data_IF_245770214788
#
_entry.id   IF_245770214788
#
_cell.length_a   1.000
_cell.length_b   1.000
_cell.length_c   1.000
_cell.angle_alpha   90.00
_cell.angle_beta   90.00
_cell.angle_gamma   90.00
#
_symmetry.space_group_name_H-M   'P 1'
#
loop_
_entity.id
_entity.type
_entity.pdbx_description
1 polymer ?
#
# COMPACT_ATOMS: atom_id res chain seq x y z
N UNK A 1 0.90 -29.54 28.90
CA UNK A 1 1.77 -29.62 27.86
C UNK A 1 1.89 -28.62 27.15
N UNK A 2 2.09 -28.54 26.22
CA UNK A 2 2.64 -27.32 25.04
C UNK A 2 2.23 -27.95 23.57
N UNK A 3 1.46 -27.20 22.97
CA UNK A 3 1.27 -27.97 21.88
C UNK A 3 2.21 -28.12 20.99
N UNK A 4 2.47 -29.42 20.17
CA UNK A 4 3.70 -29.28 19.45
C UNK A 4 3.59 -28.13 18.18
N UNK A 5 4.41 -27.69 17.91
CA UNK A 5 4.66 -26.48 17.14
C UNK A 5 4.13 -26.95 15.46
N UNK A 6 3.27 -25.88 15.40
CA UNK A 6 2.66 -26.83 13.45
C UNK A 6 3.55 -26.49 12.95
N UNK A 7 3.07 -27.18 11.65
CA UNK A 7 4.32 -27.72 10.36
C UNK A 7 4.06 -26.90 9.40
N UNK A 8 4.50 -25.76 9.75
CA UNK A 8 4.19 -23.92 8.73
C UNK A 8 4.27 -25.01 7.30
N UNK A 9 5.37 -25.68 6.87
CA UNK A 9 5.75 -26.00 5.71
C UNK A 9 4.52 -27.26 4.96
N UNK A 10 4.15 -27.64 6.05
CA UNK A 10 2.65 -28.74 5.64
C UNK A 10 1.37 -27.54 5.08
N UNK A 11 1.55 -26.59 6.40
CA UNK A 11 -0.22 -25.86 6.29
C UNK A 11 -0.05 -25.15 5.07
N UNK A 12 1.12 -24.68 4.55
CA UNK A 12 1.19 -24.04 3.49
C UNK A 12 1.31 -24.58 2.00
N UNK A 13 1.48 -25.71 1.63
CA UNK A 13 1.85 -26.47 1.07
C UNK A 13 -0.15 -27.11 0.81
N UNK A 14 -0.73 -27.55 1.62
CA UNK A 14 -2.12 -27.59 2.09
C UNK A 14 -3.02 -26.13 1.23
N UNK A 15 -2.51 -25.15 2.09
CA UNK A 15 -3.51 -23.89 1.71
C UNK A 15 -3.27 -23.65 -0.22
N UNK A 16 -2.05 -23.72 -0.64
CA UNK A 16 -1.90 -23.35 -2.01
C UNK A 16 -2.47 -24.83 -2.84
N UNK A 17 -2.40 -25.87 -2.41
CA UNK A 17 -3.47 -26.89 -2.79
C UNK A 17 -5.07 -26.66 -3.47
N UNK A 18 -5.42 -26.06 -2.12
CA UNK A 18 -6.81 -25.76 -1.73
C UNK A 18 -7.00 -24.75 -2.80
N UNK A 19 -6.06 -23.06 -3.12
CA UNK A 19 -6.66 -22.61 -3.60
C UNK A 19 -5.80 -21.97 -5.02
N UNK A 20 -5.03 -22.74 -5.43
CA UNK A 20 -4.49 -22.78 -6.62
C UNK A 20 -5.48 -22.55 -7.79
N UNK A 21 -6.71 -23.43 -7.51
CA UNK A 21 -8.03 -23.80 -8.51
C UNK A 21 -8.54 -22.37 -8.64
N UNK A 22 -8.64 -21.63 -7.79
CA UNK A 22 -9.61 -20.99 -7.43
C UNK A 22 -9.04 -20.10 -8.61
N UNK A 23 -10.40 -19.54 -9.55
CA UNK A 23 -10.10 -18.92 -10.93
C UNK A 23 -11.42 -17.99 -10.87
N UNK A 24 -12.24 -17.13 -9.95
CA UNK A 24 -12.92 -16.77 -9.65
C UNK A 24 -12.88 -15.06 -9.83
N UNK A 25 -12.04 -14.59 -9.31
CA UNK A 25 -11.34 -13.23 -9.81
C UNK A 25 -10.39 -13.25 -10.99
N UNK A 26 -9.82 -11.54 -11.38
CA UNK A 26 -9.54 -11.35 -12.22
C UNK A 26 -7.99 -10.60 -11.91
N UNK A 27 -7.11 -10.64 -12.83
CA UNK A 27 -6.16 -9.62 -12.52
C UNK A 27 -5.90 -8.11 -12.58
N UNK A 28 -6.30 -7.14 -11.70
CA UNK A 28 -6.35 -5.77 -12.28
C UNK A 28 -6.16 -4.96 -13.66
N UNK A 29 -7.07 -4.69 -13.95
CA UNK A 29 -7.24 -3.81 -14.96
C UNK A 29 -7.31 -2.55 -15.14
N UNK A 30 -7.79 -1.29 -14.18
CA UNK A 30 -7.71 -0.33 -13.66
C UNK A 30 -6.30 0.18 -14.01
N UNK A 31 -5.36 -0.03 -13.88
CA UNK A 31 -3.92 -0.11 -14.48
C UNK A 31 -4.16 -0.53 -15.88
N UNK A 32 -3.60 0.25 -17.15
CA UNK A 32 -3.54 -1.07 -18.16
C UNK A 32 -2.21 -1.98 -17.87
N UNK A 33 -1.07 -1.59 -17.57
CA UNK A 33 0.25 -2.30 -17.19
C UNK A 33 -0.27 -3.42 -16.56
N UNK A 34 -0.70 -3.39 -15.59
CA UNK A 34 -1.03 -4.64 -14.66
C UNK A 34 -1.68 -5.61 -15.29
N UNK A 35 -2.91 -5.54 -16.00
CA UNK A 35 -3.53 -6.30 -16.77
C UNK A 35 -2.83 -7.13 -17.47
N UNK A 36 -1.36 -7.46 -18.06
CA UNK A 36 -0.43 -8.41 -18.78
C UNK A 36 -0.09 -8.99 -17.53
N UNK A 37 -0.17 -8.92 -16.08
CA UNK A 37 -0.29 -10.22 -15.10
C UNK A 37 -0.84 -11.34 -15.22
N UNK A 38 0.15 -12.95 -14.90
CA UNK A 38 -0.61 -13.97 -15.65
C UNK A 38 -1.51 -14.06 -14.05
N UNK A 39 -2.82 -14.53 -14.29
CA UNK A 39 -4.08 -14.49 -13.54
C UNK A 39 -3.35 -16.06 -12.72
N UNK A 40 -2.73 -16.71 -12.97
CA UNK A 40 -2.20 -18.45 -12.71
C UNK A 40 -1.35 -18.08 -11.68
N UNK A 41 -1.15 -16.71 -11.53
CA UNK A 41 0.68 -16.29 -10.60
C UNK A 41 0.11 -16.51 -9.02
N UNK A 42 0.37 -17.96 -8.58
CA UNK A 42 0.26 -17.57 -7.05
C UNK A 42 1.18 -17.93 -6.10
N UNK A 43 1.38 -17.52 -4.77
CA UNK A 43 2.64 -18.07 -3.92
C UNK A 43 1.67 -17.08 -2.86
N UNK A 44 2.30 -18.55 -1.41
CA UNK A 44 2.44 -17.87 -0.26
C UNK A 44 3.89 -17.85 0.31
N UNK A 45 4.30 -17.34 0.56
CA UNK A 45 4.92 -17.09 2.26
C UNK A 45 5.11 -16.55 3.50
N UNK A 46 5.21 -17.55 4.23
CA UNK A 46 5.40 -17.04 6.00
C UNK A 46 6.64 -16.95 6.02
N UNK A 47 6.88 -15.80 7.11
CA UNK A 47 8.26 -15.59 7.51
C UNK A 47 7.56 -15.29 9.36
N UNK A 48 8.46 -16.55 10.07
CA UNK A 48 8.22 -16.81 11.40
C UNK A 48 9.49 -15.14 12.75
N UNK A 49 8.96 -14.98 13.45
CA UNK A 49 9.86 -14.03 14.66
C UNK A 49 10.83 -14.46 14.78
N UNK A 50 11.35 -16.18 14.22
CA UNK A 50 12.67 -16.66 14.52
C UNK A 50 13.30 -16.66 13.65
N UNK A 51 13.05 -16.30 12.31
CA UNK A 51 14.03 -16.11 10.92
C UNK A 51 13.55 -17.22 10.31
N UNK A 52 12.30 -17.99 10.70
CA UNK A 52 12.29 -19.42 9.35
C UNK A 52 11.39 -18.55 8.64
N UNK A 53 11.74 -19.27 7.06
CA UNK A 53 11.05 -18.85 5.88
C UNK A 53 10.65 -19.74 5.41
N UNK A 54 8.98 -20.21 5.32
CA UNK A 54 8.05 -21.11 4.28
C UNK A 54 7.56 -20.82 3.44
N UNK A 55 7.87 -21.22 2.08
CA UNK A 55 7.83 -20.45 0.74
C UNK A 55 7.05 -22.34 -0.26
N UNK A 56 6.09 -21.26 -0.92
CA UNK A 56 5.44 -22.62 -1.59
C UNK A 56 4.46 -21.36 -2.58
N UNK A 57 4.67 -22.05 -4.42
CA UNK A 57 3.98 -21.70 -5.50
C UNK A 57 5.17 -20.46 -5.84
N UNK A 58 4.95 -19.74 -6.80
CA UNK A 58 5.64 -18.96 -7.85
C UNK A 58 6.11 -17.77 -6.40
N UNK A 59 6.92 -17.73 -5.73
CA UNK A 59 7.45 -17.22 -5.01
C UNK A 59 8.62 -16.14 -5.55
N UNK A 60 9.48 -16.48 -6.63
CA UNK A 60 10.33 -15.83 -7.28
C UNK A 60 9.58 -14.93 -8.39
N UNK A 61 8.31 -14.68 -8.75
CA UNK A 61 7.86 -13.97 -9.77
C UNK A 61 8.05 -12.61 -8.98
N UNK A 62 8.48 -11.40 -9.69
CA UNK A 62 8.09 -10.41 -8.92
C UNK A 62 6.87 -9.67 -9.64
N UNK A 63 6.32 -8.47 -8.72
CA UNK A 63 4.99 -8.20 -8.73
C UNK A 63 5.12 -6.80 -8.58
N UNK A 64 4.60 -5.54 -8.65
CA UNK A 64 4.18 -4.27 -8.15
C UNK A 64 3.29 -4.47 -6.85
N UNK A 65 4.42 -3.92 -5.59
CA UNK A 65 3.69 -3.72 -4.78
C UNK A 65 2.25 -3.32 -4.01
N UNK A 66 2.16 -1.89 -5.17
CA UNK A 66 0.46 -1.48 -5.30
C UNK A 66 0.77 -0.58 -3.80
N UNK A 67 -0.45 -1.02 -3.75
CA UNK A 67 -1.25 -0.53 -2.33
C UNK A 67 -0.61 -1.24 -0.49
N UNK A 68 -0.01 -2.36 -0.56
CA UNK A 68 1.07 -2.68 0.43
C UNK A 68 1.78 -1.76 0.70
N UNK A 69 2.25 -0.67 0.22
CA UNK A 69 3.15 0.58 0.15
C UNK A 69 2.71 1.23 1.19
N UNK A 70 1.45 1.46 1.30
CA UNK A 70 0.64 2.50 2.32
C UNK A 70 0.86 1.70 3.58
N UNK A 71 1.20 0.65 4.53
CA UNK A 71 1.35 0.29 5.54
C UNK A 71 2.68 0.89 5.96
N UNK A 72 3.60 0.28 5.13
CA UNK A 72 4.83 0.95 5.11
C UNK A 72 4.91 2.25 5.26
N UNK A 73 4.57 3.20 4.76
CA UNK A 73 4.64 4.47 4.62
C UNK A 73 4.08 5.22 5.60
N UNK A 74 2.89 4.47 6.36
CA UNK A 74 2.32 5.34 7.59
C UNK A 74 3.30 4.85 8.80
N UNK A 75 4.09 3.55 8.60
CA UNK A 75 4.59 3.44 9.83
C UNK A 75 6.22 4.42 9.97
N UNK A 76 6.59 4.71 8.80
CA UNK A 76 7.71 6.23 8.65
C UNK A 76 6.94 7.51 9.03
N UNK A 77 5.55 7.58 8.79
CA UNK A 77 5.04 9.19 8.78
C UNK A 77 4.57 8.50 10.81
N UNK A 78 4.29 7.63 11.45
CA UNK A 78 4.30 7.31 12.77
C UNK A 78 5.82 7.72 13.63
N UNK A 79 6.52 7.11 13.16
CA UNK A 79 7.98 7.31 13.52
C UNK A 79 8.71 8.74 13.54
N UNK A 80 8.00 9.04 12.62
CA UNK A 80 8.49 10.64 12.58
C UNK A 80 7.84 11.77 13.21
N UNK A 81 6.41 11.53 13.38
CA UNK A 81 5.62 12.35 14.01
C UNK A 81 5.01 11.56 15.33
N UNK A 82 4.96 10.79 15.87
CA UNK A 82 4.22 10.06 16.42
C UNK A 82 3.16 9.66 16.07
N UNK A 83 2.79 8.49 16.77
CA UNK A 83 0.90 7.46 16.63
C UNK A 83 -0.02 8.36 16.73
N UNK A 84 0.10 9.66 17.44
CA UNK A 84 -1.18 10.38 18.13
C UNK A 84 -1.39 11.82 17.09
N UNK A 85 -0.15 12.01 16.67
CA UNK A 85 -0.26 13.11 15.71
C UNK A 85 -0.96 12.38 14.60
N UNK A 86 -0.73 11.46 13.84
CA UNK A 86 -0.43 10.93 12.85
C UNK A 86 -2.44 10.62 12.94
N UNK A 87 -2.64 9.67 14.06
CA UNK A 87 -4.11 9.69 14.35
C UNK A 87 -5.07 10.88 14.10
N UNK A 88 -4.75 11.54 14.55
CA UNK A 88 -5.51 12.98 14.91
C UNK A 88 -5.72 13.97 13.55
N UNK A 89 -4.59 13.40 12.69
CA UNK A 89 -4.81 13.80 11.01
C UNK A 89 -5.39 13.10 10.30
N UNK A 90 -5.12 11.70 10.07
CA UNK A 90 -5.83 10.69 9.50
C UNK A 90 -6.79 10.25 9.59
N UNK A 91 -6.85 9.48 11.34
CA UNK A 91 -8.13 9.04 11.88
C UNK A 91 -7.72 7.77 11.70
N UNK A 92 -8.79 6.80 11.90
CA UNK A 92 -8.41 4.90 11.77
C UNK A 92 -10.10 4.98 11.94
N UNK A 93 -10.99 5.31 11.17
CA UNK A 93 -12.58 4.78 11.62
C UNK A 93 -12.33 4.11 10.13
N UNK A 94 -13.16 3.21 9.35
CA UNK A 94 -14.15 2.98 8.52
C UNK A 94 -14.59 3.96 7.77
N UNK A 95 -14.49 4.28 6.53
CA UNK A 95 -15.64 5.02 5.81
C UNK A 95 -17.05 4.48 5.56
N UNK A 96 -17.06 3.46 5.44
CA UNK A 96 -18.07 2.48 4.64
C UNK A 96 -18.54 2.71 3.02
N UNK A 97 -17.56 3.54 2.60
CA UNK A 97 -17.57 3.41 1.53
C UNK A 97 -16.61 2.91 0.72
N UNK A 98 -16.31 3.03 -1.02
CA UNK A 98 -14.94 2.16 -1.64
C UNK A 98 -14.04 3.17 -1.52
N UNK A 99 -12.73 3.00 -1.46
CA UNK A 99 -11.54 3.29 -1.01
C UNK A 99 -10.69 4.66 -1.66
N UNK A 100 -11.56 4.88 -2.55
CA UNK A 100 -11.02 5.98 -3.89
C UNK A 100 -12.56 6.68 -3.77
N UNK A 101 -13.39 6.77 -2.82
CA UNK A 101 -14.39 7.27 -2.84
C UNK A 101 -14.50 9.23 -2.77
N UNK A 102 -14.71 9.71 -3.52
CA UNK A 102 -14.45 11.22 -3.15
C UNK A 102 -16.19 11.84 -2.35
N UNK A 103 -16.72 11.00 -2.41
CA UNK A 103 -17.98 11.35 -1.22
C UNK A 103 -18.14 10.98 -0.01
N UNK A 104 -16.96 10.51 0.56
CA UNK A 104 -16.63 10.23 1.62
C UNK A 104 -15.59 11.45 2.18
N UNK A 105 -14.80 11.49 1.97
CA UNK A 105 -14.59 13.26 1.83
C UNK A 105 -15.42 14.15 2.18
N UNK A 106 -15.85 14.23 1.18
CA UNK A 106 -17.19 15.43 1.07
C UNK A 106 -17.72 15.38 2.90
N UNK A 107 -18.46 14.17 3.12
CA UNK A 107 -19.13 14.01 4.52
C UNK A 107 -18.49 14.09 5.29
N UNK A 108 -17.09 13.92 5.67
CA UNK A 108 -16.48 14.01 6.41
C UNK A 108 -15.89 15.20 6.46
N UNK A 109 -16.15 16.43 5.44
CA UNK A 109 -15.41 17.94 5.32
C UNK A 109 -13.94 17.69 5.35
N UNK A 110 -13.63 16.39 4.33
CA UNK A 110 -12.38 16.86 4.05
C UNK A 110 -11.23 15.74 4.59
N UNK A 111 -11.49 15.07 6.08
CA UNK A 111 -10.79 14.42 7.00
C UNK A 111 -10.86 12.55 5.71
N UNK A 112 -9.73 12.11 5.74
CA UNK A 112 -9.42 10.30 5.09
C UNK A 112 -9.98 9.83 5.92
N UNK A 113 -10.43 9.83 7.10
CA UNK A 113 -10.93 8.73 7.74
C UNK A 113 -10.07 7.61 8.55
N UNK A 114 -9.09 7.46 7.60
CA UNK A 114 -8.18 6.57 7.65
C UNK A 114 -6.85 6.35 6.88
N UNK A 115 -5.90 6.10 7.20
CA UNK A 115 -4.54 6.03 6.24
C UNK A 115 -4.64 4.99 4.98
N UNK A 116 -5.52 4.01 4.93
CA UNK A 116 -5.60 2.90 4.24
C UNK A 116 -6.36 3.26 2.56
N UNK A 117 -7.54 4.09 2.91
CA UNK A 117 -7.97 4.47 1.86
C UNK A 117 -7.50 5.53 0.75
N UNK A 118 -7.20 5.59 -0.57
CA UNK A 118 -6.33 6.32 -1.62
C UNK A 118 -6.29 7.56 -0.87
N UNK A 119 -7.29 8.14 -0.21
CA UNK A 119 -6.97 9.81 -0.05
C UNK A 119 -6.00 9.81 1.21
N UNK A 120 -6.10 8.76 2.13
CA UNK A 120 -5.50 8.77 3.30
C UNK A 120 -4.03 8.56 3.11
N UNK A 121 -3.84 7.67 2.64
CA UNK A 121 -2.70 6.90 1.93
C UNK A 121 -1.87 8.43 1.35
N UNK A 122 -2.60 9.27 0.33
CA UNK A 122 -1.89 10.26 -0.33
C UNK A 122 -1.80 11.80 1.19
N UNK A 123 -2.62 11.37 1.83
CA UNK A 123 -2.41 12.71 2.69
C UNK A 123 -1.19 12.10 3.98
N UNK A 124 -0.92 10.65 4.29
CA UNK A 124 0.31 10.28 5.18
C UNK A 124 1.75 10.42 3.96
N UNK A 125 1.65 10.50 2.63
CA UNK A 125 2.42 10.79 1.91
C UNK A 125 2.94 12.16 2.18
N UNK A 126 2.26 13.05 1.87
CA UNK A 126 2.22 14.72 2.67
C UNK A 126 2.35 15.08 4.12
N UNK A 127 2.51 13.95 5.36
CA UNK A 127 2.78 14.01 6.32
C UNK A 127 4.70 13.45 6.50
N UNK A 128 5.14 13.35 5.58
CA UNK A 128 6.29 12.66 5.39
C UNK A 128 7.70 13.89 5.40
N UNK A 129 7.98 14.17 6.57
CA UNK A 129 9.09 14.93 6.52
C UNK A 129 10.05 14.97 5.81
N UNK A 130 10.02 16.19 5.08
CA UNK A 130 11.09 16.13 3.50
C UNK A 130 11.70 17.61 3.26
N UNK A 131 12.47 17.81 3.06
CA UNK A 131 13.03 18.84 2.18
C UNK A 131 12.42 19.79 0.86
N UNK A 132 12.47 18.44 0.03
CA UNK A 132 11.88 18.70 -0.94
C UNK A 132 11.08 17.40 -1.94
N UNK A 133 10.18 17.08 -2.76
CA UNK A 133 10.23 15.56 -3.38
C UNK A 133 11.09 14.60 -3.74
N UNK A 134 12.49 14.70 -4.06
CA UNK A 134 13.53 14.07 -4.18
C UNK A 134 13.63 13.53 -2.53
N UNK A 135 13.79 14.11 -1.97
CA UNK A 135 14.44 13.76 -0.36
C UNK A 135 12.69 13.10 0.35
N UNK A 136 11.79 13.26 0.05
CA UNK A 136 10.13 12.34 0.31
C UNK A 136 10.40 11.48 -0.44
N UNK A 137 10.65 11.26 -1.91
CA UNK A 137 10.43 9.73 -2.28
C UNK A 137 11.81 8.75 -1.58
N UNK A 138 13.21 9.15 -1.77
CA UNK A 138 14.24 8.84 -0.71
C UNK A 138 13.97 8.00 0.27
N UNK A 139 12.98 9.07 1.11
CA UNK A 139 12.95 8.56 2.61
C UNK A 139 12.00 7.43 2.62
N UNK A 140 11.20 7.13 1.41
CA UNK A 140 9.93 6.30 1.63
C UNK A 140 10.46 5.19 0.93
N UNK A 141 10.98 5.08 -0.06
CA UNK A 141 11.92 3.77 -0.93
C UNK A 141 13.50 3.50 -0.02
N UNK A 142 13.81 4.03 0.83
CA UNK A 142 14.75 3.59 1.84
C UNK A 142 14.10 2.73 2.83
N UNK A 143 12.58 3.42 3.60
CA UNK A 143 12.09 2.64 4.63
C UNK A 143 11.41 1.30 4.29
N UNK A 144 11.29 1.27 2.53
CA UNK A 144 10.41 -0.08 2.40
C UNK A 144 12.08 -0.55 2.07
N UNK A 145 12.99 -0.51 1.60
CA UNK A 145 13.72 -0.95 1.45
C UNK A 145 14.42 -2.04 2.85
N UNK A 146 14.92 -0.91 3.74
CA UNK A 146 14.81 -1.44 5.28
C UNK A 146 14.06 -2.60 5.70
N UNK A 147 12.59 -2.51 5.43
CA UNK A 147 11.49 -3.63 6.02
C UNK A 147 11.32 -4.54 4.77
N UNK A 148 11.94 -4.95 3.26
CA UNK A 148 12.26 -5.95 2.23
C UNK A 148 13.32 -6.49 2.93
N UNK A 149 14.11 -5.93 3.80
CA UNK A 149 15.77 -6.20 3.39
C UNK A 149 16.66 -6.59 2.19
N UNK A 150 15.84 -5.32 1.23
CA UNK A 150 16.23 -5.82 0.02
C UNK A 150 16.32 -4.30 -0.46
N UNK A 151 17.37 -3.95 -1.81
CA UNK A 151 16.98 -2.89 -2.65
C UNK A 151 15.98 -3.09 -3.99
N UNK A 152 14.79 -2.55 -3.35
CA UNK A 152 13.77 -2.26 -4.32
C UNK A 152 13.76 -1.33 -5.28
N UNK A 153 13.00 -1.19 -6.15
CA UNK A 153 12.96 -0.24 -7.49
C UNK A 153 11.69 -0.15 -8.00
N UNK A 154 11.53 0.86 -8.69
CA UNK A 154 10.13 1.69 -9.62
C UNK A 154 9.81 0.82 -10.52
N UNK A 155 8.72 0.21 -10.86
CA UNK A 155 8.56 -0.46 -11.79
C UNK A 155 7.93 0.87 -12.66
N UNK A 156 8.75 0.67 -13.70
CA UNK A 156 8.94 1.88 -14.54
C UNK A 156 7.41 1.84 -15.27
N UNK A 157 6.98 0.38 -16.17
CA UNK A 157 5.63 0.31 -16.97
C UNK A 157 4.94 0.41 -16.19
N UNK A 158 4.66 -0.09 -14.64
CA UNK A 158 3.19 0.23 -14.11
C UNK A 158 3.39 1.47 -13.53
N UNK A 159 4.36 3.00 -12.67
CA UNK A 159 4.49 3.68 -12.85
C UNK A 159 3.80 4.69 -13.78
N UNK A 160 4.76 4.45 -14.95
CA UNK A 160 4.18 5.41 -16.33
C UNK A 160 2.12 5.36 -16.51
N UNK A 161 2.24 4.04 -16.18
CA UNK A 161 1.16 3.98 -17.02
C UNK A 161 -0.28 4.34 -15.45
N UNK A 162 0.07 4.02 -14.39
CA UNK A 162 -0.48 4.66 -13.23
C UNK A 162 -0.54 6.12 -13.12
N UNK A 163 0.63 7.25 -13.76
CA UNK A 163 0.48 8.51 -13.89
C UNK A 163 -0.14 9.04 -15.31
N UNK A 164 -0.46 8.31 -16.05
CA UNK A 164 -1.25 8.25 -17.26
C UNK A 164 -3.02 8.53 -16.91
N UNK A 165 -3.26 7.58 -16.07
CA UNK A 165 -4.56 7.38 -15.27
C UNK A 165 -5.15 7.66 -13.46
N UNK A 166 -4.27 8.87 -13.16
CA UNK A 166 -3.94 9.23 -12.16
C UNK A 166 -5.12 10.28 -11.79
N UNK A 167 -5.91 10.63 -12.92
CA UNK A 167 -6.59 11.76 -12.21
C UNK A 167 -7.32 11.96 -11.24
N UNK A 168 -8.04 10.52 -11.01
CA UNK A 168 -9.05 10.24 -10.06
C UNK A 168 -8.47 10.81 -8.57
N UNK A 169 -6.93 10.18 -8.55
CA UNK A 169 -6.15 10.23 -7.37
C UNK A 169 -5.45 11.69 -7.41
N UNK A 170 -5.62 12.43 -8.06
CA UNK A 170 -5.40 13.85 -8.50
C UNK A 170 -6.92 15.13 -7.68
N UNK A 171 -7.85 14.30 -8.18
CA UNK A 171 -9.15 14.96 -7.74
C UNK A 171 -9.45 14.75 -6.13
N UNK A 172 -8.94 13.72 -5.55
CA UNK A 172 -9.01 13.88 -4.21
C UNK A 172 -8.38 14.29 -3.27
N UNK A 173 -6.94 14.27 -3.65
CA UNK A 173 -5.99 15.40 -3.45
C UNK A 173 -6.34 16.75 -3.20
N UNK A 174 -6.48 17.37 -4.19
CA UNK A 174 -7.22 18.92 -4.23
C UNK A 174 -8.57 19.09 -3.47
N UNK A 175 -9.41 17.77 -3.42
CA UNK A 175 -10.33 17.73 -2.37
C UNK A 175 -10.32 17.76 -1.31
N UNK A 176 -9.60 17.34 -0.92
CA UNK A 176 -8.93 17.19 0.51
C UNK A 176 -8.15 18.25 1.34
N UNK A 177 -7.28 19.29 0.14
CA UNK A 177 -6.37 20.33 -0.09
C UNK A 177 -7.64 21.50 0.79
N UNK A 178 -8.85 21.12 -0.49
CA UNK A 178 -9.92 22.68 -0.31
C UNK A 178 -10.74 22.83 1.39
N UNK A 179 -10.43 21.56 1.42
CA UNK A 179 -10.79 21.61 3.13
C UNK A 179 -9.97 21.23 4.37
N UNK A 180 -8.59 21.65 4.24
CA UNK A 180 -7.06 21.97 4.76
C UNK A 180 -7.05 20.86 5.03
N UNK A 181 -7.40 19.43 4.66
CA UNK A 181 -6.79 18.32 5.35
C UNK A 181 -6.03 17.72 4.05
N UNK A 182 -4.93 18.24 3.54
CA UNK A 182 -3.84 17.75 2.67
C UNK A 182 -2.77 18.54 3.53
N UNK A 183 -1.70 18.45 3.75
CA UNK A 183 -0.28 18.54 4.39
C UNK A 183 0.90 19.03 3.56
N UNK A 184 0.97 18.80 1.85
CA UNK A 184 1.74 19.33 1.73
C UNK A 184 1.52 19.76 -0.04
N UNK A 185 2.21 19.41 -1.63
CA UNK A 185 1.57 19.89 -2.30
C UNK A 185 1.05 18.63 -2.96
N UNK A 186 -0.34 18.61 -3.19
CA UNK A 186 -0.84 17.59 -3.92
C UNK A 186 -0.94 17.07 -5.02
N UNK A 187 0.10 17.80 -5.91
CA UNK A 187 0.28 16.95 -6.94
C UNK A 187 1.94 16.36 -6.82
N UNK A 188 3.05 16.93 -6.26
CA UNK A 188 3.95 15.36 -5.57
C UNK A 188 3.27 14.68 -4.65
N UNK A 189 2.60 14.88 -3.68
CA UNK A 189 2.38 13.50 -3.23
C UNK A 189 1.38 12.40 -4.00
N UNK A 190 0.61 12.85 -5.06
CA UNK A 190 0.53 11.86 -6.03
C UNK A 190 1.13 11.63 -6.83
N UNK A 191 2.07 11.94 -7.47
CA UNK A 191 3.45 11.20 -8.30
C UNK A 191 4.54 10.32 -6.73
N UNK A 192 4.67 10.54 -5.76
CA UNK A 192 5.01 9.55 -4.85
C UNK A 192 4.70 8.29 -4.77
#
# INVERSE_FOLDING_TARGET
>A
LAQPAPDYAQLLEQAHQKFKGNHEGKVADYIPALATYSPNNFAITLATVDGNIYQVGDVKKAFPMESLSKVFTLALAMEQRGPQEVLDKLGASATGLPFNSGLAIELTKGAPENPLVNAGAMSTVSLIEAKDKTDRWNKILNNLNAWADASLTVNEPVFKSEMETNQHNQALAMLMASYNSFYGDTQEAVEI
#
